data_IF_591179709917
#
_entry.id   IF_591179709917
#
_cell.length_a   1.000
_cell.length_b   1.000
_cell.length_c   1.000
_cell.angle_alpha   90.00
_cell.angle_beta   90.00
_cell.angle_gamma   90.00
#
_symmetry.space_group_name_H-M   'P 1'
#
loop_
_entity.id
_entity.type
_entity.pdbx_description
1 polymer ?
#
# COMPACT_ATOMS: atom_id res chain seq x y z
N UNK A 1 13.43 17.51 -9.90
CA UNK A 1 12.59 16.89 -9.05
C UNK A 1 11.77 15.52 -8.94
N UNK A 2 11.84 15.24 -7.94
CA UNK A 2 12.06 13.55 -7.12
C UNK A 2 10.74 12.87 -8.12
N UNK A 3 9.97 12.82 -8.51
CA UNK A 3 8.92 12.64 -9.64
C UNK A 3 9.41 12.29 -10.99
N UNK A 4 10.14 13.17 -11.90
CA UNK A 4 10.85 12.83 -12.91
C UNK A 4 11.96 12.07 -12.84
N UNK A 5 12.84 12.24 -11.66
CA UNK A 5 13.52 10.62 -11.76
C UNK A 5 13.04 9.00 -11.41
N UNK A 6 11.96 8.82 -10.76
CA UNK A 6 10.94 8.20 -10.88
C UNK A 6 10.61 7.54 -11.95
N UNK A 7 10.19 8.62 -12.66
CA UNK A 7 9.85 8.10 -14.32
C UNK A 7 10.45 7.63 -15.09
N UNK A 8 11.62 8.03 -14.84
CA UNK A 8 12.89 7.65 -15.82
C UNK A 8 13.42 6.30 -15.27
N UNK A 9 13.64 5.77 -14.09
CA UNK A 9 13.96 4.63 -13.16
C UNK A 9 12.41 3.84 -13.80
N UNK A 10 11.32 4.11 -13.52
CA UNK A 10 10.37 3.19 -14.36
C UNK A 10 10.70 2.66 -15.74
N UNK A 11 10.68 3.59 -16.20
CA UNK A 11 11.21 3.55 -17.86
C UNK A 11 12.57 2.45 -18.17
N UNK A 12 13.58 2.89 -17.59
CA UNK A 12 14.78 1.69 -17.41
C UNK A 12 14.52 0.54 -16.62
N UNK A 13 13.34 0.70 -15.65
CA UNK A 13 12.93 -0.67 -15.53
C UNK A 13 14.04 -0.85 -14.20
N UNK A 14 14.40 0.14 -13.85
CA UNK A 14 15.55 0.33 -12.24
C UNK A 14 14.74 0.10 -10.99
N UNK A 15 13.83 -0.87 -10.67
CA UNK A 15 12.97 -0.54 -10.10
C UNK A 15 13.73 -0.35 -8.73
N UNK A 16 14.82 -1.09 -8.05
CA UNK A 16 15.12 -0.88 -6.68
C UNK A 16 15.92 0.74 -6.24
N UNK A 17 15.95 1.43 -7.72
CA UNK A 17 16.30 3.16 -8.21
C UNK A 17 14.93 3.80 -7.88
N UNK A 18 14.18 3.79 -8.29
CA UNK A 18 12.79 3.82 -8.28
C UNK A 18 12.22 3.77 -6.74
N UNK A 19 11.76 2.66 -6.01
CA UNK A 19 12.03 2.41 -4.78
C UNK A 19 12.81 3.43 -3.56
N UNK A 20 13.63 3.35 -4.15
CA UNK A 20 14.63 4.03 -3.33
C UNK A 20 14.22 5.79 -3.43
N UNK A 21 14.13 6.17 -4.24
CA UNK A 21 13.42 7.93 -4.63
C UNK A 21 12.02 7.97 -3.97
N UNK A 22 11.50 6.84 -3.98
CA UNK A 22 10.18 6.74 -3.54
C UNK A 22 10.33 7.02 -1.64
N UNK A 23 10.62 5.88 -1.23
CA UNK A 23 11.32 6.11 0.07
C UNK A 23 11.84 7.10 0.75
N UNK A 24 12.76 7.93 0.00
CA UNK A 24 13.27 8.95 0.01
C UNK A 24 12.53 10.68 0.33
N UNK A 25 11.22 9.60 -0.19
CA UNK A 25 10.19 10.84 -0.56
C UNK A 25 8.91 10.72 -0.33
N UNK A 26 8.85 10.11 1.09
CA UNK A 26 7.66 9.47 1.74
C UNK A 26 6.53 10.66 1.82
N UNK A 27 7.11 12.30 1.89
CA UNK A 27 6.36 13.05 2.08
C UNK A 27 5.50 13.28 0.75
N UNK A 28 5.60 12.71 -0.61
CA UNK A 28 5.25 12.72 -1.90
C UNK A 28 4.23 11.63 -1.67
N UNK A 29 3.13 11.57 -1.07
CA UNK A 29 1.83 9.86 -1.18
C UNK A 29 2.21 9.88 -2.62
N UNK A 30 1.77 10.83 -3.41
CA UNK A 30 1.60 10.28 -5.08
C UNK A 30 2.63 9.39 -5.91
N UNK A 31 4.05 10.27 -5.28
CA UNK A 31 4.88 9.70 -6.03
C UNK A 31 5.18 8.34 -5.82
N UNK A 32 4.87 7.93 -3.98
CA UNK A 32 4.63 6.31 -3.78
C UNK A 32 4.00 5.78 -3.95
N UNK A 33 2.90 6.03 -4.43
CA UNK A 33 1.54 5.59 -5.01
C UNK A 33 1.63 5.33 -6.39
N UNK A 34 2.66 6.19 -7.17
CA UNK A 34 2.78 5.76 -8.59
C UNK A 34 3.95 4.76 -8.51
N UNK A 35 5.15 4.47 -7.68
CA UNK A 35 6.01 3.76 -7.99
C UNK A 35 5.35 2.07 -7.70
N UNK A 36 4.95 2.18 -6.18
CA UNK A 36 3.97 1.01 -6.28
C UNK A 36 3.16 0.37 -6.85
N UNK A 37 2.54 1.27 -7.50
CA UNK A 37 1.53 0.63 -9.11
C UNK A 37 2.58 0.20 -10.43
N UNK A 38 3.53 0.66 -10.42
CA UNK A 38 4.71 0.70 -11.30
C UNK A 38 5.61 -0.48 -11.14
N UNK A 39 5.69 -0.96 -9.66
CA UNK A 39 6.59 -2.08 -9.09
C UNK A 39 5.49 -3.16 -8.56
N UNK A 40 4.15 -3.18 -8.96
CA UNK A 40 3.53 -3.98 -8.10
C UNK A 40 3.54 -5.50 -8.57
N UNK A 41 3.41 -5.39 -10.22
CA UNK A 41 4.08 -6.97 -11.42
C UNK A 41 5.32 -7.41 -10.78
N UNK A 42 6.45 -6.40 -10.71
CA UNK A 42 7.77 -6.95 -10.17
C UNK A 42 8.09 -6.88 -9.45
N UNK A 43 7.76 -6.18 -8.07
CA UNK A 43 8.46 -6.48 -6.57
C UNK A 43 7.05 -6.26 -5.74
N UNK A 44 6.39 -7.27 -5.84
CA UNK A 44 5.09 -7.56 -5.09
C UNK A 44 5.31 -7.21 -3.39
N UNK A 45 6.24 -7.70 -3.29
CA UNK A 45 6.71 -7.86 -1.76
C UNK A 45 7.16 -6.57 -0.93
N UNK A 46 7.83 -5.71 -1.59
CA UNK A 46 7.89 -4.01 -1.53
C UNK A 46 6.74 -3.35 -1.20
N UNK A 47 5.87 -3.69 -2.51
CA UNK A 47 4.11 -3.38 -2.64
C UNK A 47 3.48 -3.83 -1.54
N UNK A 48 3.61 -4.65 -0.85
CA UNK A 48 2.82 -5.19 0.33
C UNK A 48 3.54 -4.60 1.08
N UNK A 49 4.41 -4.63 1.96
CA UNK A 49 5.00 -3.79 2.76
C UNK A 49 4.93 -2.55 2.93
N UNK A 50 4.96 -1.58 2.21
CA UNK A 50 4.73 -0.33 2.02
C UNK A 50 3.25 -0.18 2.43
N UNK A 51 2.52 -0.74 1.53
CA UNK A 51 1.07 -0.78 1.86
C UNK A 51 0.21 -1.18 2.72
N UNK A 52 1.09 -1.66 3.57
CA UNK A 52 0.90 -2.07 4.97
C UNK A 52 0.94 -1.37 6.48
N UNK A 53 2.09 -1.00 5.48
CA UNK A 53 2.90 -0.11 6.64
C UNK A 53 2.38 1.75 6.32
N UNK A 54 1.90 1.91 5.18
CA UNK A 54 1.09 2.95 4.94
C UNK A 54 -0.74 2.90 5.28
N UNK A 55 -1.23 2.04 5.20
CA UNK A 55 -2.14 1.88 5.72
C UNK A 55 -2.43 1.83 7.20
N UNK A 56 -1.17 1.06 7.99
CA UNK A 56 -1.54 0.78 9.66
C UNK A 56 -0.95 2.35 10.21
N UNK A 57 -0.36 3.50 8.95
CA UNK A 57 -0.15 4.72 10.23
C UNK A 57 -1.36 5.15 9.64
N UNK A 58 -1.89 5.23 8.52
CA UNK A 58 -3.42 6.50 8.17
C UNK A 58 -4.12 5.40 9.71
N UNK A 59 -4.31 4.67 9.78
CA UNK A 59 -5.27 4.07 10.39
C UNK A 59 -4.68 4.03 12.54
N UNK A 60 -3.44 4.29 12.40
CA UNK A 60 -2.63 5.03 13.93
C UNK A 60 -3.24 6.25 14.13
N UNK A 61 -3.24 6.85 12.99
CA UNK A 61 -3.85 8.07 13.04
C UNK A 61 -4.82 8.69 13.48
N UNK A 62 -6.37 7.77 14.07
CA UNK A 62 -7.51 7.51 14.16
C UNK A 62 -8.50 8.33 14.02
N UNK A 63 -7.73 9.37 12.05
CA UNK A 63 -9.01 10.13 11.55
C UNK A 63 -9.89 9.67 10.37
N UNK A 64 -11.24 9.45 10.53
CA UNK A 64 -11.96 8.79 9.86
C UNK A 64 -11.94 9.31 8.15
N UNK A 65 -11.09 10.42 8.13
CA UNK A 65 -11.01 11.24 6.62
C UNK A 65 -10.01 10.64 6.10
N UNK A 66 -8.91 9.85 6.68
CA UNK A 66 -7.61 9.02 6.03
C UNK A 66 -8.03 7.12 5.83
N UNK A 67 -9.00 6.21 6.34
CA UNK A 67 -9.83 5.57 6.30
C UNK A 67 -10.00 4.93 4.59
N UNK A 68 -10.71 5.86 4.09
CA UNK A 68 -10.54 5.67 2.42
C UNK A 68 -9.18 5.71 1.74
N UNK A 69 -7.96 6.52 2.28
CA UNK A 69 -6.84 6.26 1.70
C UNK A 69 -6.09 5.08 2.14
N UNK A 70 -6.36 5.01 3.53
CA UNK A 70 -5.81 3.23 4.08
C UNK A 70 -6.43 2.38 3.34
N UNK A 71 -7.64 2.13 2.69
CA UNK A 71 -8.39 1.27 2.01
C UNK A 71 -7.61 0.64 0.64
N UNK A 72 -7.25 2.09 -0.08
CA UNK A 72 -6.50 2.25 -1.03
C UNK A 72 -4.70 1.88 -1.38
N UNK A 73 -4.04 2.12 -0.30
CA UNK A 73 -3.02 1.04 0.21
C UNK A 73 -3.86 -0.33 0.58
N UNK A 74 -4.36 -1.11 1.50
CA UNK A 74 -4.99 -2.06 1.89
C UNK A 74 -5.18 -3.02 0.29
N UNK A 75 -6.07 -1.98 -0.61
CA UNK A 75 -6.56 -2.65 -1.89
C UNK A 75 -5.13 -2.91 -2.64
N UNK A 76 -3.69 -1.96 -3.09
CA UNK A 76 -2.74 -2.04 -3.49
C UNK A 76 -1.97 -3.68 -3.02
N UNK A 77 -1.61 -3.71 -1.68
CA UNK A 77 -1.59 -4.92 -0.97
C UNK A 77 -2.08 -6.15 -1.50
N UNK A 78 -3.80 -6.06 -1.31
CA UNK A 78 -4.81 -6.95 -1.94
C UNK A 78 -4.08 -7.92 -3.36
N UNK A 79 -3.75 -7.08 -4.34
CA UNK A 79 -3.24 -7.38 -5.56
C UNK A 79 -2.35 -8.11 -5.51
N UNK A 80 -1.02 -7.66 -5.14
CA UNK A 80 0.32 -8.30 -4.77
C UNK A 80 0.14 -9.73 -4.14
N UNK A 81 -0.85 -9.57 -3.11
CA UNK A 81 -0.86 -11.23 -2.55
C UNK A 81 -1.40 -12.11 -3.37
N UNK A 82 -2.45 -11.61 -4.49
CA UNK A 82 -3.34 -12.32 -5.18
C UNK A 82 -2.43 -12.48 -6.61
N UNK A 83 -1.45 -11.57 -6.73
CA UNK A 83 -0.17 -12.37 -7.82
C UNK A 83 0.59 -13.16 -7.34
N UNK A 84 1.20 -13.05 -6.31
CA UNK A 84 2.10 -14.00 -5.39
C UNK A 84 1.44 -15.37 -5.11
N UNK A 85 -0.34 -15.37 -5.19
CA UNK A 85 -1.03 -16.94 -5.12
C UNK A 85 -1.13 -16.69 -4.04
N UNK A 86 -1.02 -15.73 -2.56
CA UNK A 86 -0.78 -16.00 -1.30
C UNK A 86 -2.27 -15.30 -1.01
N UNK A 87 -3.29 -15.50 -1.86
CA UNK A 87 -4.56 -14.69 -0.94
C UNK A 87 -4.74 -15.65 -0.30
N UNK A 88 -4.87 -16.60 0.23
CA UNK A 88 -5.32 -17.15 1.94
C UNK A 88 -4.54 -16.13 3.26
N UNK A 89 -3.02 -15.82 2.71
CA UNK A 89 -2.48 -15.21 3.85
C UNK A 89 -3.08 -13.58 3.85
N UNK A 90 -3.40 -13.35 2.87
CA UNK A 90 -4.31 -11.91 2.60
C UNK A 90 -5.67 -12.16 3.54
N UNK A 91 -5.87 -12.99 3.29
CA UNK A 91 -7.62 -13.10 4.23
C UNK A 91 -7.47 -13.28 5.31
N UNK A 92 -6.04 -13.96 5.79
CA UNK A 92 -5.58 -14.28 7.22
C UNK A 92 -5.43 -12.93 7.56
N UNK A 93 -4.55 -12.33 7.24
CA UNK A 93 -4.71 -10.79 7.41
C UNK A 93 -5.39 -9.72 7.30
N UNK A 94 -6.01 -9.66 6.63
CA UNK A 94 -6.99 -8.76 6.62
C UNK A 94 -8.67 -9.13 7.82
N UNK A 95 -8.94 -10.86 7.70
CA UNK A 95 -9.59 -11.35 8.98
C UNK A 95 -9.34 -10.53 10.51
N UNK A 96 -8.10 -10.72 10.52
CA UNK A 96 -7.29 -10.51 11.86
C UNK A 96 -7.29 -8.63 12.09
N UNK A 97 -6.86 -8.07 11.09
CA UNK A 97 -7.32 -6.50 11.04
C UNK A 97 -9.04 -6.22 11.56
N UNK A 98 -9.51 -6.51 11.23
CA UNK A 98 -11.16 -6.89 11.36
C UNK A 98 -11.20 -7.21 12.51
N UNK A 99 -10.64 -8.13 12.84
CA UNK A 99 -10.93 -8.60 14.62
C UNK A 99 -10.17 -7.34 15.41
N UNK A 100 -9.08 -7.19 15.50
CA UNK A 100 -8.63 -6.35 15.81
C UNK A 100 -8.84 -5.13 16.17
N UNK A 101 -9.76 -4.52 15.16
CA UNK A 101 -10.68 -3.32 14.93
C UNK A 101 -11.75 -3.35 14.90
N UNK A 102 -12.48 -4.59 15.42
CA UNK A 102 -13.80 -4.50 15.29
C UNK A 102 -14.45 -3.44 16.22
N UNK A 103 -14.03 -2.78 17.14
CA UNK A 103 -14.21 -1.60 17.80
C UNK A 103 -14.25 -0.18 17.14
N UNK A 104 -14.14 -0.11 15.85
CA UNK A 104 -13.49 1.16 15.14
C UNK A 104 -15.40 0.78 13.61
N UNK A 105 -15.93 1.21 13.48
CA UNK A 105 -17.21 0.81 12.90
C UNK A 105 -16.63 1.33 11.64
N UNK A 106 -16.19 2.95 11.35
CA UNK A 106 -15.91 3.34 10.22
C UNK A 106 -14.73 3.07 9.56
N UNK A 107 -13.67 2.43 10.42
CA UNK A 107 -12.77 1.22 9.80
C UNK A 107 -13.16 0.30 9.15
N UNK A 108 -14.00 -0.51 10.51
CA UNK A 108 -15.03 -1.60 9.61
C UNK A 108 -15.49 -1.44 8.08
N UNK A 109 -16.54 -0.02 7.84
CA UNK A 109 -16.79 -0.43 6.67
C UNK A 109 -15.85 0.13 5.08
N UNK A 110 -14.80 0.72 5.76
CA UNK A 110 -13.66 0.65 4.59
C UNK A 110 -12.99 -0.92 4.55
N UNK A 111 -12.79 -1.47 5.35
CA UNK A 111 -12.00 -3.15 5.16
C UNK A 111 -12.71 -3.36 4.76
N UNK A 112 -14.60 -4.00 5.05
CA UNK A 112 -15.60 -4.89 4.70
C UNK A 112 -15.61 -4.29 2.86
N UNK A 113 -15.49 -3.45 2.52
CA UNK A 113 -15.24 -3.22 0.71
C UNK A 113 -13.95 -3.73 0.26
N UNK A 114 -13.53 -4.07 0.64
CA UNK A 114 -11.97 -4.65 0.08
C UNK A 114 -12.03 -6.28 0.35
#
# INVERSE_FOLDING_TARGET
>A
MPDALADFYLEEQDWDAAIAIAEKSIWSLNLLEKVADGVLDYRPDWVIRVSLEQAEELIAKTQSNLYPAAAKWLSRAKKAYLLKGQASEWQAYITNLRTTYARRPALQKVITGL
#
